data_IF_626896511402
#
_entry.id   IF_626896511402
#
_cell.length_a   1.000
_cell.length_b   1.000
_cell.length_c   1.000
_cell.angle_alpha   90.00
_cell.angle_beta   90.00
_cell.angle_gamma   90.00
#
_symmetry.space_group_name_H-M   'P 1'
#
loop_
_entity.id
_entity.type
_entity.pdbx_description
1 polymer ?
#
# COMPACT_ATOMS: atom_id res chain seq x y z
N UNK A 1 -27.36 22.80 6.92
CA UNK A 1 -26.29 22.04 7.93
C UNK A 1 -25.69 22.79 8.82
N UNK A 2 -24.81 24.26 8.44
CA UNK A 2 -24.14 24.36 9.50
C UNK A 2 -24.57 25.09 10.70
N UNK A 3 -26.05 25.43 10.54
CA UNK A 3 -26.83 26.08 11.53
C UNK A 3 -26.86 25.50 12.97
N UNK A 4 -26.87 24.10 12.64
CA UNK A 4 -27.09 23.58 14.03
C UNK A 4 -26.09 23.18 14.90
N UNK A 5 -24.87 23.34 13.81
CA UNK A 5 -23.72 22.68 14.48
C UNK A 5 -22.77 24.22 15.04
N UNK A 6 -23.53 25.46 15.07
CA UNK A 6 -22.85 26.83 15.83
C UNK A 6 -24.49 27.11 16.86
N UNK A 7 -25.65 26.50 17.15
CA UNK A 7 -26.27 26.91 17.56
C UNK A 7 -26.12 26.79 19.26
N UNK A 8 -26.06 27.63 20.33
CA UNK A 8 -26.01 27.48 21.66
C UNK A 8 -27.69 26.96 22.20
N UNK A 9 -27.16 26.01 22.52
CA UNK A 9 -28.72 24.98 23.19
C UNK A 9 -28.68 25.71 24.49
N UNK A 10 -27.98 25.99 25.05
CA UNK A 10 -27.95 26.20 26.27
C UNK A 10 -28.84 27.48 27.50
N UNK A 11 -29.18 28.58 26.39
CA UNK A 11 -29.63 29.54 26.78
C UNK A 11 -31.11 29.80 26.38
N UNK A 12 -31.87 28.79 25.56
CA UNK A 12 -33.59 28.37 25.48
C UNK A 12 -33.91 28.28 26.42
N UNK A 13 -34.52 28.94 27.13
CA UNK A 13 -35.98 29.39 27.82
C UNK A 13 -36.51 28.53 27.87
N UNK A 14 -36.85 27.90 26.69
CA UNK A 14 -38.24 26.81 26.43
C UNK A 14 -37.65 25.60 26.06
N UNK A 15 -36.81 25.23 26.30
CA UNK A 15 -36.23 23.58 26.42
C UNK A 15 -36.00 23.06 27.76
N UNK A 16 -36.39 22.32 28.07
CA UNK A 16 -36.21 21.71 29.35
C UNK A 16 -34.44 20.69 29.69
N UNK A 17 -33.90 21.08 30.76
CA UNK A 17 -32.56 20.97 31.08
C UNK A 17 -32.25 19.72 30.60
N UNK A 18 -33.12 18.84 29.95
CA UNK A 18 -32.86 16.80 29.44
C UNK A 18 -32.72 17.47 27.97
N UNK A 19 -33.48 18.17 27.50
CA UNK A 19 -33.51 18.46 26.11
C UNK A 19 -32.32 18.96 25.41
N UNK A 20 -32.24 20.19 26.27
CA UNK A 20 -30.71 20.93 25.70
C UNK A 20 -29.52 20.06 25.93
N UNK A 21 -29.75 19.56 27.23
CA UNK A 21 -28.08 18.15 27.11
C UNK A 21 -28.08 17.37 25.99
N UNK A 22 -29.35 16.70 25.47
CA UNK A 22 -29.77 15.50 24.49
C UNK A 22 -29.18 16.42 23.10
N UNK A 23 -29.48 17.99 22.67
CA UNK A 23 -29.29 18.30 21.71
C UNK A 23 -28.14 18.79 21.69
N UNK A 24 -26.66 19.14 22.88
CA UNK A 24 -25.84 19.16 23.13
C UNK A 24 -25.05 18.67 22.37
N UNK A 25 -25.31 17.21 23.42
CA UNK A 25 -24.71 15.90 22.18
C UNK A 25 -24.88 15.45 21.28
N UNK A 26 -26.05 15.42 20.63
CA UNK A 26 -26.29 15.25 18.99
C UNK A 26 -24.99 16.13 18.46
N UNK A 27 -25.50 17.76 19.10
CA UNK A 27 -24.49 18.76 17.95
C UNK A 27 -23.05 18.35 18.26
N UNK A 28 -22.61 17.53 19.27
CA UNK A 28 -21.29 17.14 19.54
C UNK A 28 -20.73 16.06 18.45
N UNK A 29 -21.89 15.16 18.92
CA UNK A 29 -21.90 13.89 17.41
C UNK A 29 -21.65 14.45 16.51
N UNK A 30 -22.62 15.28 15.56
CA UNK A 30 -22.80 15.91 14.63
C UNK A 30 -20.96 16.34 14.17
N UNK A 31 -20.42 17.23 14.98
CA UNK A 31 -19.05 17.79 14.62
C UNK A 31 -18.71 16.58 14.72
N UNK A 32 -18.21 15.71 15.37
CA UNK A 32 -17.25 14.61 15.28
C UNK A 32 -17.54 13.89 13.97
N UNK A 33 -18.48 13.58 14.09
CA UNK A 33 -18.68 12.84 12.42
C UNK A 33 -18.31 13.87 11.27
N UNK A 34 -18.66 14.80 11.21
CA UNK A 34 -18.19 15.82 9.95
C UNK A 34 -16.49 15.91 10.02
N UNK A 35 -15.68 16.03 11.43
CA UNK A 35 -14.49 16.08 11.24
C UNK A 35 -13.65 14.41 11.08
N UNK A 36 -14.40 13.15 11.10
CA UNK A 36 -14.47 12.19 10.76
C UNK A 36 -14.23 11.83 9.08
N UNK A 37 -15.41 12.50 8.62
CA UNK A 37 -15.72 12.16 7.23
C UNK A 37 -14.38 12.92 7.16
N UNK A 38 -13.96 14.41 7.16
CA UNK A 38 -13.20 15.21 6.88
C UNK A 38 -11.37 14.62 6.68
N UNK A 39 -11.36 13.87 7.42
CA UNK A 39 -10.31 13.31 7.97
C UNK A 39 -9.97 12.01 6.79
N UNK A 40 -10.70 11.66 6.76
CA UNK A 40 -11.27 9.92 5.61
C UNK A 40 -11.14 10.92 4.23
N UNK A 41 -11.88 11.95 3.95
CA UNK A 41 -11.15 12.28 2.39
C UNK A 41 -10.00 13.12 2.63
N UNK A 42 -9.58 13.87 3.45
CA UNK A 42 -7.90 13.73 3.60
C UNK A 42 -6.75 12.61 3.26
N UNK A 43 -7.47 11.35 4.07
CA UNK A 43 -6.61 9.98 3.78
C UNK A 43 -6.58 9.25 2.75
N UNK A 44 -7.86 9.42 1.79
CA UNK A 44 -8.51 9.02 0.88
C UNK A 44 -7.51 9.88 -0.40
N UNK A 45 -7.66 11.21 -0.60
CA UNK A 45 -6.60 12.30 -0.91
C UNK A 45 -5.52 12.31 -0.56
N UNK A 46 -4.53 11.47 0.30
CA UNK A 46 -3.24 11.47 0.57
C UNK A 46 -2.99 10.47 -0.73
N UNK A 47 -1.21 10.54 -1.08
CA UNK A 47 -1.09 10.77 -2.43
C UNK A 47 -0.49 9.01 -2.26
N UNK A 48 -1.34 8.49 -2.15
CA UNK A 48 -1.48 6.57 -2.84
C UNK A 48 -0.87 6.77 -4.17
N UNK A 49 -0.60 7.71 -5.38
CA UNK A 49 -0.42 7.41 -6.28
C UNK A 49 1.53 7.40 -6.52
N UNK A 50 1.68 8.21 -5.20
CA UNK A 50 3.56 8.23 -5.31
C UNK A 50 4.19 6.69 -4.48
N UNK A 51 2.89 5.90 -3.55
CA UNK A 51 3.39 4.98 -3.15
C UNK A 51 3.63 4.12 -3.79
N UNK A 52 2.42 4.00 -4.94
CA UNK A 52 2.29 3.37 -5.81
C UNK A 52 3.53 2.93 -7.20
N UNK A 53 3.85 4.40 -7.18
CA UNK A 53 4.80 4.57 -7.96
C UNK A 53 6.46 3.98 -7.79
N UNK A 54 6.64 4.36 -6.24
CA UNK A 54 7.32 3.51 -5.53
C UNK A 54 7.52 2.26 -5.81
N UNK A 55 6.49 1.62 -6.02
CA UNK A 55 6.27 -0.08 -5.57
C UNK A 55 6.52 -0.22 -7.27
N UNK A 56 6.20 0.24 -8.57
CA UNK A 56 6.24 0.14 -9.81
C UNK A 56 7.44 -0.10 -10.00
N UNK A 57 8.30 0.91 -9.68
CA UNK A 57 9.72 1.02 -9.79
C UNK A 57 10.43 -0.05 -9.37
N UNK A 58 10.21 -0.57 -7.88
CA UNK A 58 10.85 -1.43 -7.50
C UNK A 58 10.72 -2.79 -8.06
N UNK A 59 9.08 -3.26 -8.35
CA UNK A 59 8.86 -4.20 -9.00
C UNK A 59 9.98 -4.53 -10.57
N UNK A 60 10.15 -3.64 -11.26
CA UNK A 60 10.76 -3.22 -12.45
C UNK A 60 12.03 -3.90 -11.85
N UNK A 61 12.56 -2.86 -11.20
CA UNK A 61 14.27 -3.41 -10.58
C UNK A 61 14.29 -5.08 -9.88
N UNK A 62 13.65 -5.47 -9.48
CA UNK A 62 13.39 -6.86 -8.95
C UNK A 62 13.03 -7.95 -9.97
N UNK A 63 12.30 -7.76 -11.06
CA UNK A 63 12.60 -8.18 -11.95
C UNK A 63 13.36 -8.11 -12.94
N UNK A 64 14.52 -6.92 -13.12
CA UNK A 64 15.74 -7.29 -13.86
C UNK A 64 16.41 -8.06 -13.35
N UNK A 65 16.85 -7.90 -12.01
CA UNK A 65 17.62 -8.58 -11.10
C UNK A 65 17.49 -10.06 -10.79
N UNK A 66 15.96 -10.45 -11.34
CA UNK A 66 15.66 -11.49 -11.19
C UNK A 66 16.07 -12.59 -12.38
N UNK A 67 15.87 -11.66 -13.96
CA UNK A 67 15.80 -12.18 -14.86
C UNK A 67 17.89 -12.61 -15.57
N UNK A 68 18.31 -11.57 -14.99
CA UNK A 68 19.76 -11.35 -14.87
C UNK A 68 20.33 -13.07 -13.82
N UNK A 69 19.95 -12.93 -12.75
CA UNK A 69 20.31 -14.09 -11.92
C UNK A 69 19.48 -15.00 -12.48
N UNK A 70 18.61 -15.58 -12.91
CA UNK A 70 18.37 -16.48 -14.02
C UNK A 70 19.07 -16.94 -15.05
N UNK A 71 19.70 -16.22 -15.57
CA UNK A 71 20.20 -16.00 -16.59
C UNK A 71 21.80 -16.50 -16.80
N UNK A 72 22.33 -16.18 -15.31
CA UNK A 72 23.82 -16.52 -15.21
C UNK A 72 23.53 -17.77 -14.34
N UNK A 73 22.19 -18.61 -13.55
CA UNK A 73 22.33 -19.61 -13.56
C UNK A 73 22.11 -20.80 -14.24
N UNK A 74 21.59 -20.09 -15.07
CA UNK A 74 21.64 -20.63 -16.27
C UNK A 74 22.50 -21.23 -17.20
N UNK A 75 23.65 -19.67 -17.56
CA UNK A 75 24.51 -20.28 -17.95
C UNK A 75 25.82 -20.60 -17.42
N UNK A 76 26.15 -20.93 -16.04
CA UNK A 76 26.88 -21.78 -15.07
C UNK A 76 26.69 -23.64 -15.15
N UNK A 77 24.89 -23.46 -15.22
CA UNK A 77 24.67 -24.47 -15.28
C UNK A 77 24.97 -25.25 -16.76
N UNK A 78 24.72 -25.11 -17.87
CA UNK A 78 24.85 -25.24 -18.79
C UNK A 78 26.54 -25.41 -19.20
N UNK A 79 27.28 -24.37 -18.92
CA UNK A 79 28.56 -24.18 -18.48
C UNK A 79 29.56 -25.94 -17.62
N UNK A 80 28.73 -25.72 -16.82
CA UNK A 80 29.49 -27.27 -15.93
C UNK A 80 28.68 -28.46 -16.67
N UNK A 81 27.95 -28.57 -17.43
CA UNK A 81 27.20 -29.36 -18.27
C UNK A 81 27.82 -29.64 -19.29
N UNK A 82 28.43 -28.76 -20.39
CA UNK A 82 29.25 -28.45 -21.25
C UNK A 82 30.75 -29.40 -21.20
N UNK A 83 31.27 -28.81 -19.60
CA UNK A 83 32.50 -29.02 -19.21
C UNK A 83 32.54 -31.34 -18.74
N UNK A 84 31.20 -31.47 -18.45
CA UNK A 84 31.05 -32.65 -18.00
C UNK A 84 31.17 -33.77 -19.33
N UNK A 85 30.57 -33.14 -20.89
CA UNK A 85 30.56 -33.81 -21.61
C UNK A 85 31.87 -33.88 -22.22
N UNK A 86 32.82 -32.41 -22.49
CA UNK A 86 33.44 -32.87 -23.16
C UNK A 86 34.84 -33.31 -22.56
N UNK A 87 34.87 -33.97 -21.13
CA UNK A 87 35.45 -35.18 -20.54
C UNK A 87 35.64 -36.23 -20.82
N UNK A 88 34.05 -36.68 -21.12
CA UNK A 88 33.64 -38.03 -21.85
C UNK A 88 34.37 -38.62 -23.10
N UNK A 89 34.47 -36.95 -23.56
CA UNK A 89 34.40 -37.38 -25.04
C UNK A 89 36.38 -37.60 -25.42
N UNK A 90 36.96 -36.70 -24.78
CA UNK A 90 38.63 -37.06 -24.99
C UNK A 90 39.06 -38.75 -24.26
N UNK A 91 37.98 -39.27 -23.52
CA UNK A 91 38.68 -40.49 -23.13
C UNK A 91 38.24 -41.38 -23.94
N UNK A 92 37.39 -41.61 -25.01
CA UNK A 92 37.15 -42.29 -26.47
C UNK A 92 38.09 -42.40 -27.57
N UNK A 93 38.99 -41.05 -27.68
CA UNK A 93 39.30 -41.06 -28.47
C UNK A 93 41.06 -41.57 -28.27
N UNK A 94 41.19 -41.64 -27.36
CA UNK A 94 42.77 -42.33 -27.37
C UNK A 94 43.34 -43.99 -27.03
N UNK A 95 41.91 -44.31 -27.76
CA UNK A 95 41.66 -46.07 -27.46
C UNK A 95 41.70 -46.31 -28.58
N UNK A 96 41.70 -45.56 -30.17
CA UNK A 96 41.11 -46.13 -31.20
C UNK A 96 42.45 -45.90 -32.16
#
# INVERSE_FOLDING_TARGET
MSEVLTADFSTNTQLTDVEARILQRYQTLAKRLNDLSRLITALVEQPIPQLLDNLRVLESKIALVFTLFKGAVYSLFLQQEGLSNDEEQSSTSEFT
#
